data_IF_688703727715
#
_entry.id   IF_688703727715
#
_cell.length_a   1.000
_cell.length_b   1.000
_cell.length_c   1.000
_cell.angle_alpha   90.00
_cell.angle_beta   90.00
_cell.angle_gamma   90.00
#
_symmetry.space_group_name_H-M   'P 1'
#
loop_
_entity.id
_entity.type
_entity.pdbx_description
1 polymer ?
#
# COMPACT_ATOMS: atom_id res chain seq x y z
N UNK A 1 23.68 -8.96 7.61
CA UNK A 1 23.50 -8.86 9.36
C UNK A 1 23.35 -7.36 9.91
N UNK A 2 22.60 -6.76 10.13
CA UNK A 2 22.53 -5.21 10.53
C UNK A 2 23.35 -5.22 11.60
N UNK A 3 24.48 -4.37 11.93
CA UNK A 3 24.71 -4.31 12.73
C UNK A 3 24.31 -3.43 14.09
N UNK A 4 24.67 -3.63 15.47
CA UNK A 4 24.24 -2.93 16.21
C UNK A 4 25.07 -1.05 16.21
N UNK A 5 23.86 -0.44 16.20
CA UNK A 5 24.68 1.13 16.62
C UNK A 5 24.62 1.34 17.85
N UNK A 6 25.27 1.60 18.78
CA UNK A 6 25.93 2.01 19.73
C UNK A 6 25.83 3.58 19.97
N UNK A 7 25.42 4.23 20.60
CA UNK A 7 25.48 5.47 21.52
C UNK A 7 26.46 5.50 22.74
N UNK A 8 27.39 5.59 22.66
CA UNK A 8 28.44 5.59 23.74
C UNK A 8 28.59 6.76 24.54
N UNK A 9 28.38 6.85 25.81
CA UNK A 9 28.55 8.32 27.06
C UNK A 9 29.58 8.10 27.89
N UNK A 10 30.64 8.92 28.23
CA UNK A 10 31.88 8.93 28.37
C UNK A 10 31.69 9.67 29.76
N UNK A 11 31.89 9.37 30.61
CA UNK A 11 32.04 10.04 32.36
C UNK A 11 33.56 9.58 33.06
N UNK A 12 33.81 10.54 33.60
CA UNK A 12 34.93 10.45 34.66
C UNK A 12 34.58 10.44 36.07
N UNK A 13 35.24 9.21 36.57
CA UNK A 13 35.36 9.17 37.80
C UNK A 13 36.30 10.24 38.55
N UNK A 14 36.28 11.33 39.64
CA UNK A 14 36.77 11.91 39.87
C UNK A 14 37.04 11.83 41.60
N UNK A 15 38.21 12.25 41.94
CA UNK A 15 38.19 11.84 43.54
C UNK A 15 37.89 13.40 43.99
N UNK A 16 37.67 13.50 45.51
CA UNK A 16 37.62 14.60 45.77
C UNK A 16 38.10 15.79 45.72
N UNK A 17 39.53 15.28 45.28
CA UNK A 17 40.92 15.77 44.83
C UNK A 17 41.69 16.22 43.79
N UNK A 18 40.86 16.31 43.05
CA UNK A 18 40.50 16.58 41.32
C UNK A 18 41.68 15.37 40.92
N UNK A 19 41.63 14.16 40.93
CA UNK A 19 42.12 13.34 40.38
C UNK A 19 41.00 12.33 39.62
N UNK A 20 41.33 12.06 38.33
CA UNK A 20 40.92 11.35 37.71
C UNK A 20 40.74 9.85 38.11
N UNK A 21 39.73 8.91 38.63
CA UNK A 21 40.41 7.24 39.26
C UNK A 21 39.82 6.12 38.58
N UNK A 22 39.10 6.54 37.31
CA UNK A 22 38.50 5.79 36.49
C UNK A 22 37.80 6.47 35.22
N UNK A 23 37.12 5.79 34.54
CA UNK A 23 36.31 6.23 33.30
C UNK A 23 34.84 5.10 33.86
N UNK A 24 33.65 5.61 33.22
CA UNK A 24 32.11 5.07 33.28
C UNK A 24 32.11 5.08 31.40
N UNK A 25 32.26 4.39 30.91
CA UNK A 25 31.09 4.01 29.25
C UNK A 25 30.11 3.44 29.30
N UNK A 26 28.85 4.42 29.21
CA UNK A 26 27.76 3.56 29.21
C UNK A 26 27.06 3.33 27.74
N UNK A 27 26.76 2.63 27.29
CA UNK A 27 26.32 1.61 26.04
C UNK A 27 24.80 1.81 25.95
N UNK A 28 24.35 2.61 24.65
CA UNK A 28 23.04 2.19 24.90
C UNK A 28 22.59 2.08 23.21
N UNK A 29 22.48 0.90 23.00
CA UNK A 29 22.08 0.34 21.44
C UNK A 29 20.79 1.07 21.35
N UNK A 30 20.97 2.39 20.03
CA UNK A 30 19.93 2.64 19.71
C UNK A 30 19.78 2.61 18.30
N UNK A 31 19.67 1.06 17.34
CA UNK A 31 19.45 0.88 16.19
C UNK A 31 18.38 0.84 15.68
N UNK A 32 17.37 0.27 16.47
CA UNK A 32 15.83 0.71 16.30
C UNK A 32 15.10 2.46 16.52
N UNK A 33 15.68 3.36 17.29
CA UNK A 33 15.79 4.22 16.93
C UNK A 33 16.25 5.37 16.05
N UNK A 34 17.50 4.96 15.55
CA UNK A 34 18.08 5.41 14.40
C UNK A 34 17.56 4.79 13.06
N UNK A 35 17.09 4.00 13.13
CA UNK A 35 16.13 3.24 11.95
C UNK A 35 15.04 4.44 11.70
N UNK A 36 14.09 4.60 12.57
CA UNK A 36 12.92 4.98 13.05
C UNK A 36 13.04 6.52 12.17
N UNK A 37 14.42 7.46 12.78
CA UNK A 37 14.00 8.12 12.45
C UNK A 37 14.89 8.39 11.05
N UNK A 38 15.68 7.47 10.51
CA UNK A 38 16.19 7.78 9.04
C UNK A 38 14.49 7.17 8.44
N UNK A 39 14.00 6.37 8.33
CA UNK A 39 12.57 5.88 7.89
C UNK A 39 11.75 7.24 7.69
N UNK A 40 11.43 7.93 8.69
CA UNK A 40 10.80 9.28 8.61
C UNK A 40 11.60 10.39 7.64
N UNK A 41 13.06 10.68 7.69
CA UNK A 41 13.62 11.64 7.31
C UNK A 41 13.13 11.18 5.69
N UNK A 42 13.59 9.94 5.58
CA UNK A 42 13.07 9.24 3.50
C UNK A 42 11.74 9.78 3.67
N UNK A 43 10.96 9.68 4.25
CA UNK A 43 9.22 9.94 3.73
C UNK A 43 9.33 11.29 3.60
N UNK A 44 9.45 12.02 4.62
CA UNK A 44 9.13 13.66 4.23
C UNK A 44 10.20 13.79 2.70
N UNK A 45 11.27 13.40 2.78
CA UNK A 45 12.35 13.38 1.11
C UNK A 45 11.30 13.26 0.19
N UNK A 46 10.94 12.18 0.74
CA UNK A 46 9.88 11.35 -0.99
C UNK A 46 8.88 12.15 -0.93
N UNK A 47 7.96 12.41 0.35
CA UNK A 47 6.00 13.53 0.54
C UNK A 47 6.69 14.74 -0.81
N UNK A 48 8.14 15.75 -0.28
CA UNK A 48 8.41 16.65 -1.08
C UNK A 48 9.36 16.62 -2.45
N UNK A 49 9.55 15.40 -2.79
CA UNK A 49 9.53 15.14 -4.03
C UNK A 49 8.89 14.80 -4.84
N UNK A 50 7.62 13.68 -4.61
CA UNK A 50 6.62 13.65 -4.85
C UNK A 50 5.57 14.50 -5.48
N UNK A 51 5.61 15.81 -4.47
CA UNK A 51 4.66 16.74 -4.60
C UNK A 51 5.10 18.07 -5.34
N UNK A 52 6.52 17.87 -5.21
CA UNK A 52 7.14 19.12 -6.18
C UNK A 52 7.09 18.59 -8.02
N UNK A 53 7.11 17.51 -8.16
CA UNK A 53 7.11 16.97 -9.68
C UNK A 53 5.86 17.24 -10.41
N UNK A 54 4.80 16.74 -10.01
CA UNK A 54 3.66 17.20 -10.44
C UNK A 54 3.15 18.82 -10.44
N UNK A 55 3.01 19.65 -9.65
CA UNK A 55 3.05 21.18 -9.68
C UNK A 55 4.33 21.69 -10.60
N UNK A 56 5.79 21.73 -10.73
CA UNK A 56 6.69 21.77 -11.60
C UNK A 56 5.72 21.70 -13.29
N UNK A 57 5.31 20.40 -13.18
CA UNK A 57 4.65 20.27 -14.25
C UNK A 57 3.30 20.71 -14.93
N UNK A 58 2.27 21.07 -13.74
CA UNK A 58 1.26 21.94 -13.71
C UNK A 58 1.60 23.55 -14.28
N UNK A 59 2.44 23.98 -13.64
CA UNK A 59 2.99 24.45 -13.93
C UNK A 59 3.22 25.69 -15.23
N UNK A 60 4.42 24.46 -15.70
CA UNK A 60 5.19 24.63 -17.21
C UNK A 60 3.92 24.77 -17.98
N UNK A 61 2.93 23.89 -18.11
CA UNK A 61 1.64 23.63 -19.19
C UNK A 61 1.09 25.18 -18.92
N UNK A 62 0.62 25.39 -17.48
CA UNK A 62 0.31 27.15 -16.97
C UNK A 62 0.55 28.10 -18.03
N UNK A 63 2.25 28.27 -18.11
CA UNK A 63 3.23 28.88 -18.55
C UNK A 63 3.16 29.03 -19.98
N UNK A 64 2.62 27.95 -20.41
CA UNK A 64 2.45 28.13 -22.06
C UNK A 64 1.22 28.01 -22.81
N UNK A 65 0.37 28.05 -21.64
CA UNK A 65 -1.08 28.57 -22.03
C UNK A 65 -0.80 29.98 -22.13
N UNK A 66 -0.37 30.92 -20.57
CA UNK A 66 -0.15 32.20 -20.92
C UNK A 66 0.27 32.43 -22.17
N UNK A 67 1.19 32.19 -22.18
CA UNK A 67 2.62 32.37 -23.60
C UNK A 67 2.00 32.37 -24.82
N UNK A 68 0.14 31.81 -24.83
CA UNK A 68 -0.43 32.13 -26.44
C UNK A 68 -0.95 30.60 -26.35
N UNK A 69 -0.09 29.71 -25.91
CA UNK A 69 -0.69 28.08 -26.74
C UNK A 69 -2.51 27.65 -26.00
N UNK A 70 -2.99 29.09 -25.61
CA UNK A 70 -4.18 28.75 -25.69
C UNK A 70 -5.02 28.92 -26.31
N UNK A 71 -4.70 29.75 -27.78
CA UNK A 71 -5.42 29.94 -29.04
C UNK A 71 -4.88 28.45 -29.83
N UNK A 72 -3.43 27.99 -29.70
CA UNK A 72 -4.22 26.54 -30.30
C UNK A 72 -5.44 25.61 -30.03
N UNK A 73 -5.90 25.17 -30.97
CA UNK A 73 -6.97 24.24 -30.70
C UNK A 73 -6.72 23.12 -30.03
N UNK A 74 -5.90 22.40 -30.93
CA UNK A 74 -4.90 21.28 -29.97
C UNK A 74 -4.42 21.14 -29.10
N UNK A 75 -3.74 21.63 -29.09
CA UNK A 75 -2.87 21.69 -27.03
C UNK A 75 -3.41 22.03 -26.17
N UNK A 76 -4.29 23.93 -26.46
CA UNK A 76 -4.89 23.79 -25.20
C UNK A 76 -5.53 22.82 -24.63
N UNK A 77 -6.67 21.92 -25.03
CA UNK A 77 -7.01 21.07 -24.47
C UNK A 77 -6.43 19.71 -23.81
N UNK A 78 -5.31 19.62 -25.08
CA UNK A 78 -4.00 18.29 -24.55
C UNK A 78 -3.20 18.80 -23.06
N UNK A 79 -2.74 20.55 -22.98
CA UNK A 79 -2.48 20.76 -21.57
C UNK A 79 -3.19 21.04 -20.06
N UNK A 80 -4.40 21.92 -20.38
CA UNK A 80 -5.50 21.71 -19.73
C UNK A 80 -6.08 20.20 -19.00
N UNK A 81 -5.89 18.95 -20.12
CA UNK A 81 -6.19 17.53 -19.97
C UNK A 81 -4.62 17.14 -18.40
N UNK A 82 -3.91 17.65 -19.09
CA UNK A 82 -2.46 17.42 -18.41
C UNK A 82 -2.97 17.79 -16.84
N UNK A 83 -2.59 18.94 -16.62
CA UNK A 83 -3.15 19.92 -15.76
C UNK A 83 -4.21 19.29 -14.63
N UNK A 84 -4.95 18.68 -15.15
CA UNK A 84 -6.34 18.41 -14.50
C UNK A 84 -5.59 16.53 -13.92
N UNK A 85 -5.40 16.63 -14.72
CA UNK A 85 -4.51 14.75 -14.46
C UNK A 85 -3.24 14.47 -13.16
N UNK A 86 -2.33 15.68 -13.23
CA UNK A 86 -1.70 15.97 -12.50
C UNK A 86 -2.58 16.40 -11.06
N UNK A 87 -3.36 17.28 -11.28
CA UNK A 87 -4.05 17.54 -10.13
C UNK A 87 -5.24 16.54 -9.32
N UNK A 88 -5.66 16.10 -10.01
CA UNK A 88 -6.23 15.03 -8.91
C UNK A 88 -5.21 13.68 -8.92
N UNK A 89 -3.84 13.68 -9.55
CA UNK A 89 -3.07 13.03 -9.01
C UNK A 89 -2.32 13.13 -7.28
N UNK A 90 -2.66 14.65 -6.99
CA UNK A 90 -1.88 15.43 -5.64
C UNK A 90 -3.33 14.97 -5.05
N UNK A 91 -4.57 15.50 -5.52
CA UNK A 91 -5.41 14.80 -4.79
C UNK A 91 -5.37 13.53 -3.78
N UNK A 92 -5.37 12.51 -4.78
CA UNK A 92 -5.37 10.99 -4.30
C UNK A 92 -3.54 10.96 -3.28
N UNK A 93 -2.84 11.78 -3.92
CA UNK A 93 -1.77 12.03 -2.74
C UNK A 93 -1.70 12.02 -1.29
N UNK A 94 -1.99 13.37 -1.45
CA UNK A 94 -2.46 13.88 0.01
C UNK A 94 -3.72 12.95 0.56
N UNK A 95 -4.42 12.92 0.34
CA UNK A 95 -5.60 11.64 0.94
C UNK A 95 -4.99 10.92 1.40
N UNK A 96 -3.59 10.06 0.70
CA UNK A 96 -3.39 8.81 1.29
C UNK A 96 -1.92 9.37 2.19
N UNK A 97 -1.47 9.89 2.29
CA UNK A 97 -0.87 10.82 3.56
C UNK A 97 -1.55 11.17 4.48
N UNK A 98 -2.69 11.42 4.39
CA UNK A 98 -3.19 12.26 5.43
C UNK A 98 -4.17 10.80 6.09
N UNK A 99 -4.22 9.60 5.40
CA UNK A 99 -4.65 8.59 5.78
C UNK A 99 -3.30 8.06 6.44
N UNK A 100 -2.49 7.75 5.84
CA UNK A 100 -1.10 6.94 6.96
C UNK A 100 -1.04 7.60 8.09
N UNK A 101 -0.92 9.37 8.28
CA UNK A 101 -0.57 9.75 9.38
C UNK A 101 -1.63 9.55 10.50
N UNK A 102 -2.71 9.19 10.33
CA UNK A 102 -4.31 8.98 11.04
C UNK A 102 -3.53 7.40 11.78
N UNK A 103 -3.34 6.76 10.84
CA UNK A 103 -3.28 5.26 11.25
C UNK A 103 -1.67 5.12 11.95
N UNK A 104 -0.62 6.12 11.73
CA UNK A 104 0.69 6.21 12.21
C UNK A 104 0.49 6.50 14.32
N UNK A 105 -1.02 7.38 14.06
CA UNK A 105 -1.11 8.15 15.35
C UNK A 105 -1.95 7.15 16.21
N UNK A 106 -2.57 6.05 15.92
CA UNK A 106 -3.90 5.24 16.35
C UNK A 106 -4.85 5.89 16.59
N UNK A 107 -5.25 6.75 15.64
CA UNK A 107 -6.38 8.03 15.70
C UNK A 107 -7.37 7.67 14.47
N UNK A 108 -6.77 6.43 13.77
CA UNK A 108 -7.68 5.90 13.06
C UNK A 108 -8.70 4.44 13.59
N UNK A 109 -9.97 5.02 14.11
CA UNK A 109 -10.68 3.63 14.79
C UNK A 109 -11.45 3.24 13.64
N UNK A 110 -10.69 1.90 13.61
CA UNK A 110 -11.35 0.84 12.84
C UNK A 110 -12.51 0.19 13.26
N UNK A 111 -13.35 0.48 12.60
CA UNK A 111 -14.62 0.00 13.47
C UNK A 111 -15.55 -1.44 12.58
N UNK A 112 -15.11 -2.92 13.08
CA UNK A 112 -15.01 -3.93 12.27
C UNK A 112 -16.41 -4.37 12.66
N UNK A 113 -17.12 -5.13 11.89
CA UNK A 113 -18.45 -5.43 11.86
C UNK A 113 -17.98 -6.74 11.51
N UNK A 114 -19.23 -7.84 11.89
CA UNK A 114 -18.88 -9.44 11.60
C UNK A 114 -19.72 -9.21 9.83
N UNK A 115 -19.54 -9.75 8.94
CA UNK A 115 -19.82 -9.54 7.46
C UNK A 115 -19.76 -11.19 6.51
N UNK A 116 -20.94 -11.02 6.20
CA UNK A 116 -20.62 -11.98 4.86
C UNK A 116 -19.54 -11.64 4.09
N UNK A 117 -18.44 -12.78 3.87
CA UNK A 117 -17.40 -11.77 3.21
C UNK A 117 -17.68 -12.24 1.60
N UNK A 118 -18.25 -14.19 1.64
CA UNK A 118 -18.85 -14.02 -0.01
C UNK A 118 -19.19 -13.25 -0.55
N UNK A 119 -20.46 -12.35 -0.12
CA UNK A 119 -21.59 -11.59 -0.63
C UNK A 119 -20.50 -10.51 -0.76
N UNK A 120 -19.52 -9.93 0.31
CA UNK A 120 -19.04 -8.34 0.31
C UNK A 120 -17.55 -8.51 -0.99
N UNK A 121 -16.39 -9.85 -1.03
CA UNK A 121 -15.76 -9.89 -1.97
C UNK A 121 -16.56 -9.92 -3.32
N UNK A 122 -17.88 -10.43 -3.50
CA UNK A 122 -18.65 -10.38 -4.94
C UNK A 122 -18.43 -9.19 -5.28
N UNK A 123 -19.54 -8.30 -3.84
CA UNK A 123 -19.90 -7.10 -4.62
C UNK A 123 -18.75 -6.05 -5.14
N UNK A 124 -17.76 -6.23 -4.80
CA UNK A 124 -16.27 -5.58 -5.01
C UNK A 124 -16.14 -5.73 -6.54
N UNK A 125 -15.96 -7.27 -6.42
CA UNK A 125 -15.47 -7.85 -8.10
C UNK A 125 -16.38 -7.39 -9.63
N UNK A 126 -17.95 -7.54 -8.94
CA UNK A 126 -18.85 -7.14 -9.79
C UNK A 126 -18.76 -5.75 -9.72
N UNK A 127 -18.26 -4.73 -9.22
CA UNK A 127 -17.89 -3.21 -9.51
C UNK A 127 -16.78 -2.84 -10.31
N UNK A 128 -16.05 -3.88 -10.32
CA UNK A 128 -14.77 -3.85 -11.18
C UNK A 128 -14.77 -4.34 -12.92
N UNK A 129 -15.61 -5.49 -12.34
CA UNK A 129 -16.24 -6.03 -13.82
C UNK A 129 -16.51 -5.64 -14.91
N UNK A 130 -17.98 -4.85 -14.33
CA UNK A 130 -19.01 -3.47 -15.07
C UNK A 130 -17.81 -2.48 -15.60
N UNK A 131 -17.43 -1.89 -14.51
CA UNK A 131 -16.37 -0.28 -14.97
C UNK A 131 -14.99 -1.19 -16.06
N UNK A 132 -14.32 -2.20 -16.13
CA UNK A 132 -13.40 -2.99 -16.67
C UNK A 132 -13.52 -3.77 -18.11
N UNK A 133 -14.38 -3.56 -18.97
CA UNK A 133 -15.22 -4.59 -20.31
C UNK A 133 -13.81 -5.39 -21.18
N UNK A 134 -12.11 -4.68 -20.53
CA UNK A 134 -11.50 -5.73 -21.22
C UNK A 134 -10.49 -6.39 -20.45
N UNK A 135 -11.09 -6.55 -19.37
CA UNK A 135 -10.47 -7.33 -18.17
C UNK A 135 -11.54 -8.83 -17.72
N UNK A 136 -10.68 -9.97 -17.82
CA UNK A 136 -11.62 -11.05 -17.36
C UNK A 136 -11.59 -11.63 -16.40
N UNK A 137 -12.41 -11.22 -15.43
CA UNK A 137 -12.68 -11.61 -13.73
C UNK A 137 -12.61 -13.50 -13.51
N UNK A 138 -11.82 -13.69 -13.08
CA UNK A 138 -12.16 -15.61 -12.59
C UNK A 138 -12.21 -15.54 -10.97
N UNK A 139 -13.31 -16.29 -10.67
CA UNK A 139 -13.80 -16.87 -9.05
C UNK A 139 -13.57 -17.95 -8.78
N UNK A 140 -13.14 -18.16 -7.73
CA UNK A 140 -12.86 -19.26 -7.25
C UNK A 140 -13.00 -19.12 -5.76
N UNK A 141 -14.13 -18.91 -5.13
CA UNK A 141 -15.06 -18.69 -4.19
C UNK A 141 -15.76 -19.52 -3.66
N UNK A 142 -15.38 -20.23 -2.13
CA UNK A 142 -16.13 -21.21 -1.75
C UNK A 142 -17.91 -21.16 -1.54
N UNK A 143 -18.70 -21.88 -1.63
CA UNK A 143 -20.10 -22.26 -1.40
C UNK A 143 -20.64 -21.59 -0.07
N UNK A 144 -19.55 -22.38 0.73
CA UNK A 144 -19.99 -22.31 1.97
C UNK A 144 -19.82 -20.84 2.52
N UNK A 145 -20.69 -20.02 3.37
CA UNK A 145 -20.47 -18.55 3.65
C UNK A 145 -19.07 -18.96 4.81
N UNK A 146 -18.87 -17.75 4.56
CA UNK A 146 -17.16 -17.23 5.54
C UNK A 146 -18.18 -16.21 6.12
N UNK A 147 -17.95 -15.98 7.57
CA UNK A 147 -18.33 -14.59 8.08
C UNK A 147 -16.61 -14.09 8.45
N UNK A 148 -15.98 -12.43 8.66
CA UNK A 148 -15.25 -11.93 8.99
C UNK A 148 -15.68 -10.74 9.93
N UNK A 149 -14.97 -10.57 10.81
CA UNK A 149 -14.74 -9.55 11.75
C UNK A 149 -13.78 -7.83 11.56
N UNK A 150 -14.31 -7.37 10.00
CA UNK A 150 -13.74 -6.38 9.49
C UNK A 150 -14.40 -4.93 9.33
N UNK A 151 -13.49 -4.21 9.17
CA UNK A 151 -14.33 -2.48 8.53
C UNK A 151 -14.25 -2.86 7.09
N UNK A 152 -15.84 -2.70 6.30
CA UNK A 152 -15.77 -2.66 4.90
C UNK A 152 -15.49 -1.51 4.31
N UNK A 153 -15.45 -0.42 4.83
CA UNK A 153 -15.21 0.39 4.03
C UNK A 153 -13.56 0.40 3.99
N UNK A 154 -12.63 -0.01 5.24
CA UNK A 154 -11.24 -0.15 5.30
C UNK A 154 -10.73 -1.14 4.10
N UNK A 155 -11.87 -2.22 4.27
CA UNK A 155 -11.32 -3.65 3.24
C UNK A 155 -11.33 -3.63 2.01
N UNK A 156 -12.56 -2.81 1.75
CA UNK A 156 -13.08 -2.22 0.38
C UNK A 156 -11.86 -1.38 -0.25
N UNK A 157 -11.24 -0.53 0.20
CA UNK A 157 -10.02 0.35 -0.46
C UNK A 157 -8.74 -0.40 -0.78
N UNK A 158 -8.50 -1.86 0.50
CA UNK A 158 -7.68 -2.83 0.08
C UNK A 158 -7.72 -3.66 -1.52
N UNK A 159 -8.37 -4.27 -1.42
CA UNK A 159 -9.37 -4.78 -2.44
C UNK A 159 -9.27 -3.85 -3.67
N UNK A 160 -9.58 -2.96 -3.60
CA UNK A 160 -9.57 -1.87 -4.80
C UNK A 160 -8.20 -1.40 -5.20
N UNK A 161 -7.37 -1.32 -4.02
CA UNK A 161 -5.55 -0.68 -4.80
C UNK A 161 -5.29 -2.09 -5.08
N UNK A 162 -5.20 -3.10 -4.43
CA UNK A 162 -4.91 -4.16 -5.60
C UNK A 162 -5.42 -5.11 -7.02
N UNK A 163 -6.91 -5.12 -6.47
CA UNK A 163 -7.21 -5.29 -7.80
C UNK A 163 -6.90 -3.91 -9.19
N UNK A 164 -7.50 -2.60 -8.41
CA UNK A 164 -6.73 -1.63 -9.86
C UNK A 164 -5.15 -2.11 -10.26
N UNK A 165 -4.37 -2.07 -8.88
CA UNK A 165 -2.51 -2.93 -9.49
C UNK A 165 -2.48 -3.77 -10.64
N UNK A 166 -3.39 -4.92 -9.70
CA UNK A 166 -3.73 -6.13 -10.89
C UNK A 166 -4.18 -5.73 -12.46
N UNK A 167 -5.14 -4.69 -12.46
CA UNK A 167 -5.70 -4.60 -13.93
C UNK A 167 -4.83 -3.82 -14.66
N UNK A 168 -3.66 -3.01 -14.24
CA UNK A 168 -2.87 -2.03 -14.29
C UNK A 168 -1.44 -2.83 -14.98
N UNK A 169 -0.88 -3.30 -14.39
CA UNK A 169 -0.10 -3.83 -15.17
C UNK A 169 -0.42 -5.42 -15.94
N UNK A 170 -1.27 -5.58 -15.86
CA UNK A 170 -1.69 -6.89 -17.01
C UNK A 170 -1.30 -6.44 -18.40
N UNK A 171 -0.48 -7.44 -19.09
CA UNK A 171 -0.67 -7.92 -20.25
C UNK A 171 -1.18 -8.47 -21.00
N UNK A 172 -1.75 -7.98 -22.28
CA UNK A 172 -2.20 -8.60 -23.77
C UNK A 172 -3.76 -8.66 -23.28
N UNK A 173 -4.71 -9.76 -23.10
CA UNK A 173 -5.91 -9.97 -22.99
C UNK A 173 -5.87 -9.86 -20.87
N UNK A 174 -5.99 -8.87 -20.57
CA UNK A 174 -6.18 -8.27 -18.84
C UNK A 174 -7.05 -9.89 -18.62
N UNK A 175 -6.37 -10.53 -17.40
CA UNK A 175 -7.21 -11.43 -16.70
C UNK A 175 -6.53 -11.36 -15.16
N UNK A 176 -7.91 -11.55 -14.32
CA UNK A 176 -7.60 -11.26 -12.58
C UNK A 176 -8.40 -12.58 -11.59
N UNK A 177 -7.29 -13.54 -11.46
CA UNK A 177 -7.96 -14.46 -10.56
C UNK A 177 -8.23 -14.59 -9.00
N UNK A 178 -9.22 -14.37 -8.53
CA UNK A 178 -9.32 -14.62 -6.85
C UNK A 178 -9.67 -15.63 -6.73
N UNK A 179 -9.38 -16.77 -5.80
CA UNK A 179 -9.24 -17.95 -5.31
C UNK A 179 -9.15 -17.29 -3.55
N UNK A 180 -10.13 -17.47 -2.71
CA UNK A 180 -10.57 -17.74 -1.67
C UNK A 180 -10.66 -18.97 -0.99
N UNK A 181 -9.72 -19.68 0.35
CA UNK A 181 -9.59 -20.61 0.96
C UNK A 181 -9.49 -20.64 2.36
N UNK A 182 -10.75 -21.09 3.05
CA UNK A 182 -10.41 -21.05 4.49
C UNK A 182 -9.77 -22.04 5.24
N UNK A 183 -9.19 -21.90 6.12
CA UNK A 183 -8.43 -23.01 7.23
C UNK A 183 -8.72 -22.65 8.16
N UNK A 184 -9.66 -23.59 8.24
CA UNK A 184 -10.76 -23.85 9.66
C UNK A 184 -9.64 -24.86 10.87
N UNK A 185 -8.60 -25.22 10.37
CA UNK A 185 -8.13 -25.03 12.08
C UNK A 185 -7.41 -24.20 12.24
N UNK A 186 -7.02 -23.13 11.50
CA UNK A 186 -6.72 -21.92 12.37
C UNK A 186 -7.50 -20.90 12.55
N UNK A 187 -9.06 -20.85 12.25
CA UNK A 187 -9.91 -19.34 11.76
C UNK A 187 -9.28 -18.74 11.32
N UNK A 188 -8.91 -18.92 10.31
CA UNK A 188 -8.20 -18.10 8.90
C UNK A 188 -8.78 -18.05 7.66
N UNK A 189 -8.90 -17.23 6.93
CA UNK A 189 -9.21 -17.23 5.18
C UNK A 189 -7.94 -16.56 4.64
N UNK A 190 -7.31 -17.44 3.46
CA UNK A 190 -6.78 -16.72 2.52
C UNK A 190 -7.33 -16.48 1.21
N UNK A 191 -6.95 -14.83 0.48
CA UNK A 191 -7.86 -14.74 -0.36
C UNK A 191 -6.41 -14.37 -1.26
N UNK A 192 -6.10 -15.17 -2.53
CA UNK A 192 -5.00 -14.76 -3.34
C UNK A 192 -6.02 -13.88 -4.70
N UNK A 193 -5.11 -12.93 -5.21
CA UNK A 193 -5.51 -12.31 -6.50
C UNK A 193 -4.00 -12.18 -7.05
N UNK A 194 -4.82 -13.27 -8.08
CA UNK A 194 -3.65 -13.18 -9.29
C UNK A 194 -3.95 -12.41 -10.69
N UNK A 195 -2.60 -11.69 -11.19
CA UNK A 195 -2.55 -11.38 -12.42
C UNK A 195 -1.81 -11.58 -13.34
N UNK A 196 -2.33 -11.85 -14.56
CA UNK A 196 -1.21 -12.08 -15.96
C UNK A 196 -0.28 -10.87 -16.63
N UNK A 197 0.21 -9.97 -15.37
CA UNK A 197 0.97 -9.21 -15.91
C UNK A 197 2.27 -8.89 -16.00
N UNK A 198 3.34 -8.37 -16.09
CA UNK A 198 4.73 -7.94 -16.55
C UNK A 198 5.57 -8.61 -14.77
N UNK A 199 4.89 -9.08 -13.90
CA UNK A 199 5.26 -9.59 -12.73
C UNK A 199 6.44 -8.83 -12.25
N UNK A 200 7.33 -9.03 -11.12
CA UNK A 200 7.74 -8.18 -10.50
C UNK A 200 9.37 -9.45 -10.28
N UNK A 201 10.45 -8.81 -10.54
CA UNK A 201 11.88 -8.90 -10.07
C UNK A 201 12.31 -9.86 -8.87
N UNK A 202 12.45 -11.02 -8.42
CA UNK A 202 12.78 -11.27 -6.97
C UNK A 202 13.20 -10.59 -6.35
N UNK A 203 14.12 -10.25 -6.00
CA UNK A 203 14.72 -8.85 -5.26
C UNK A 203 13.75 -7.54 -4.89
N UNK A 204 12.87 -7.61 -5.80
CA UNK A 204 11.80 -6.67 -5.15
C UNK A 204 10.45 -7.19 -5.14
N UNK A 205 10.47 -8.13 -4.50
CA UNK A 205 8.64 -8.35 -4.02
C UNK A 205 8.25 -7.85 -3.18
N UNK A 206 9.06 -8.14 -1.92
CA UNK A 206 9.19 -7.63 -0.47
C UNK A 206 8.93 -6.54 -0.59
N UNK A 207 9.61 -5.46 -1.60
CA UNK A 207 9.73 -4.12 -1.50
C UNK A 207 8.36 -2.78 -1.57
N UNK A 208 7.55 -4.15 -2.52
CA UNK A 208 6.45 -3.27 -3.01
C UNK A 208 5.51 -2.64 -2.00
N UNK A 209 5.53 -2.98 -0.80
CA UNK A 209 4.13 -2.42 0.42
C UNK A 209 5.60 -1.36 1.25
N UNK A 210 6.52 -1.24 0.76
CA UNK A 210 7.09 0.08 1.13
C UNK A 210 7.13 1.33 0.63
N UNK A 211 6.75 2.35 1.49
CA UNK A 211 5.90 4.07 1.05
C UNK A 211 6.55 3.91 0.48
N UNK A 212 6.29 4.68 -0.41
CA UNK A 212 6.84 5.43 -2.45
C UNK A 212 7.73 4.57 -3.09
N UNK A 213 7.22 3.05 -2.87
CA UNK A 213 8.57 2.23 -3.54
C UNK A 213 7.50 1.85 -4.57
N UNK A 214 8.27 1.89 -5.89
CA UNK A 214 7.89 1.33 -6.96
C UNK A 214 9.03 0.72 -7.91
N UNK A 215 8.57 -0.69 -8.58
CA UNK A 215 9.84 -1.44 -9.47
C UNK A 215 10.20 -0.75 -10.44
N UNK A 216 9.40 0.15 -11.44
CA UNK A 216 9.90 1.12 -12.48
C UNK A 216 9.50 2.32 -11.94
N UNK A 217 10.06 3.22 -11.72
CA UNK A 217 9.41 4.88 -11.10
C UNK A 217 9.11 5.48 -12.66
N UNK A 218 9.37 5.32 -13.43
CA UNK A 218 9.53 6.15 -14.63
C UNK A 218 7.88 5.49 -15.37
N UNK A 219 7.59 4.15 -15.92
CA UNK A 219 6.69 3.75 -16.43
C UNK A 219 5.25 4.12 -15.13
N UNK A 220 5.16 3.60 -13.81
CA UNK A 220 4.40 4.38 -12.56
C UNK A 220 4.45 5.37 -12.60
N UNK A 221 4.73 6.17 -12.67
CA UNK A 221 4.68 7.79 -13.01
C UNK A 221 3.70 8.00 -14.42
N UNK A 222 3.62 7.51 -15.64
CA UNK A 222 2.47 7.58 -16.66
C UNK A 222 1.09 6.95 -16.32
N UNK A 223 1.73 6.08 -15.25
CA UNK A 223 0.39 5.29 -15.13
C UNK A 223 -0.38 5.82 -14.07
N UNK A 224 -0.28 7.16 -13.43
CA UNK A 224 -0.47 7.73 -11.84
C UNK A 224 -0.48 7.03 -10.45
N UNK A 225 0.48 6.35 -10.26
CA UNK A 225 0.49 5.39 -9.28
C UNK A 225 1.35 6.68 -8.04
N UNK A 226 0.61 6.48 -6.63
CA UNK A 226 1.33 7.25 -5.84
C UNK A 226 2.62 6.63 -5.42
N UNK A 227 2.70 5.25 -5.20
CA UNK A 227 3.68 4.49 -4.31
C UNK A 227 3.00 4.14 -3.29
N UNK A 228 1.97 4.56 -2.46
CA UNK A 228 1.14 4.26 -1.08
C UNK A 228 0.18 3.50 -0.74
N UNK A 229 -0.85 2.95 -1.71
CA UNK A 229 -1.81 2.01 -1.95
C UNK A 229 -1.46 0.93 -1.20
N UNK A 230 -0.05 0.09 -1.71
CA UNK A 230 0.01 -1.03 -1.24
C UNK A 230 0.41 -1.40 0.19
N UNK A 231 1.05 0.01 0.39
CA UNK A 231 1.81 0.38 2.12
C UNK A 231 0.13 0.36 3.04
N UNK A 232 -0.35 1.05 2.76
CA UNK A 232 -1.91 1.43 3.32
C UNK A 232 -2.51 -0.09 3.27
N UNK A 233 -2.53 -0.46 2.06
CA UNK A 233 -3.25 -1.38 2.31
C UNK A 233 -2.21 -3.07 3.16
N UNK A 234 -1.09 -3.08 3.18
CA UNK A 234 -0.48 -3.50 4.90
C UNK A 234 -1.18 -3.15 5.77
N UNK A 235 -0.92 -1.94 5.95
CA UNK A 235 -1.51 -1.62 7.27
C UNK A 235 -2.54 -1.66 8.38
N UNK A 236 -3.75 -1.48 6.76
CA UNK A 236 -5.32 -1.67 7.23
C UNK A 236 -5.39 -3.88 7.28
N UNK A 237 -5.05 -4.13 6.54
CA UNK A 237 -4.65 -5.46 6.76
C UNK A 237 -4.11 -6.01 8.36
N UNK A 238 -3.28 -5.33 8.35
CA UNK A 238 -2.37 -5.33 9.68
C UNK A 238 -3.14 -5.42 11.27
N UNK A 239 -4.16 -4.14 10.37
CA UNK A 239 -4.55 -3.67 11.76
C UNK A 239 -6.13 -4.34 11.77
N UNK A 240 -6.25 -5.63 11.05
CA UNK A 240 -7.56 -6.33 11.15
C UNK A 240 -6.88 -7.61 12.02
N UNK A 241 -5.66 -7.74 12.31
CA UNK A 241 -5.13 -9.01 12.55
C UNK A 241 -4.87 -10.18 11.35
N UNK A 242 -4.57 -9.56 10.30
CA UNK A 242 -4.15 -10.25 9.34
C UNK A 242 -2.64 -9.94 8.29
N UNK A 243 -2.70 -10.78 7.50
CA UNK A 243 -0.96 -10.30 6.54
C UNK A 243 -1.50 -10.63 5.46
N UNK A 244 -1.00 -9.33 5.00
CA UNK A 244 -0.66 -9.57 3.05
C UNK A 244 1.08 -9.59 2.49
N UNK A 245 1.23 -10.30 1.37
CA UNK A 245 2.35 -10.41 1.01
C UNK A 245 1.88 -10.85 -0.40
N UNK A 246 2.81 -10.77 -1.43
CA UNK A 246 2.81 -11.28 -2.53
C UNK A 246 4.28 -12.44 -3.19
N UNK A 247 3.70 -13.10 -4.24
CA UNK A 247 4.86 -13.62 -4.89
C UNK A 247 4.40 -13.48 -6.37
N UNK A 248 5.50 -13.07 -7.34
CA UNK A 248 6.08 -12.59 -8.44
C UNK A 248 6.98 -13.41 -9.35
N UNK A 249 6.61 -13.92 -10.46
CA UNK A 249 7.68 -14.17 -11.52
C UNK A 249 7.59 -13.31 -12.91
N UNK A 250 8.83 -12.79 -12.89
CA UNK A 250 8.84 -11.76 -13.77
C UNK A 250 8.53 -12.23 -15.28
N UNK A 251 7.65 -11.48 -16.29
CA UNK A 251 7.20 -11.79 -17.18
C UNK A 251 5.58 -12.64 -17.32
N UNK A 252 5.32 -13.64 -15.97
CA UNK A 252 4.39 -14.21 -15.54
C UNK A 252 3.32 -13.70 -14.90
N UNK A 253 3.35 -12.67 -14.30
CA UNK A 253 2.28 -11.82 -13.69
C UNK A 253 2.84 -12.24 -11.98
N UNK A 254 1.73 -11.78 -11.40
CA UNK A 254 1.81 -11.07 -9.78
C UNK A 254 0.42 -12.06 -9.11
N UNK A 255 0.83 -12.75 -8.04
CA UNK A 255 -0.43 -13.07 -6.92
C UNK A 255 0.43 -11.99 -5.22
N UNK A 256 -0.82 -11.39 -5.38
CA UNK A 256 -0.86 -11.17 -4.06
C UNK A 256 -2.11 -11.78 -3.24
N UNK A 257 -1.14 -12.22 -1.99
CA UNK A 257 -2.04 -12.72 -1.04
C UNK A 257 -2.02 -12.20 0.03
N UNK A 258 -3.96 -12.21 0.50
CA UNK A 258 -4.33 -11.33 2.07
C UNK A 258 -4.89 -12.62 3.13
N UNK A 259 -4.44 -12.54 4.38
CA UNK A 259 -4.84 -13.42 5.33
C UNK A 259 -5.84 -12.85 6.40
N UNK A 260 -6.60 -13.50 6.59
CA UNK A 260 -7.83 -12.38 7.62
C UNK A 260 -8.16 -13.29 8.51
N UNK A 261 -8.90 -13.18 9.83
CA UNK A 261 -9.49 -13.75 10.90
C UNK A 261 -10.49 -14.29 10.07
N UNK A 262 -11.05 -15.45 10.27
CA UNK A 262 -12.88 -15.63 10.10
C UNK A 262 -13.37 -16.53 11.32
N UNK A 263 -14.95 -16.53 11.17
CA UNK A 263 -15.46 -17.70 11.71
C UNK A 263 -16.05 -18.61 10.96
N UNK A 264 -16.11 -19.73 10.96
CA UNK A 264 -17.33 -20.47 9.98
C UNK A 264 -18.76 -21.00 11.03
N UNK A 265 -19.63 -21.30 10.25
CA UNK A 265 -20.83 -21.10 11.12
C UNK A 265 -21.09 -22.58 10.10
N UNK A 266 -20.85 -23.80 10.65
CA UNK A 266 -21.88 -24.78 10.22
C UNK A 266 -23.17 -24.89 10.57
N UNK A 267 -23.93 -25.42 8.78
CA UNK A 267 -25.05 -25.00 8.97
C UNK A 267 -25.58 -26.37 9.66
N UNK A 268 -25.94 -25.76 11.01
CA UNK A 268 -26.26 -26.46 12.04
C UNK A 268 -26.67 -25.64 13.65
N UNK A 269 -25.57 -24.67 13.62
CA UNK A 269 -26.02 -24.14 15.23
C UNK A 269 -26.68 -22.85 15.03
N UNK A 270 -27.77 -22.82 14.37
CA UNK A 270 -29.43 -21.87 15.32
C UNK A 270 -30.60 -22.53 15.12
N UNK A 271 -30.50 -23.88 15.72
CA UNK A 271 -31.26 -24.31 16.93
C UNK A 271 -30.49 -23.96 18.75
N UNK A 272 -30.80 -22.70 19.07
CA UNK A 272 -31.31 -22.52 20.32
C UNK A 272 -32.28 -20.98 20.56
#
# INVERSE_FOLDING_TARGET
>A
EEGIIPRVNFSTIVQETGFVTGYIAVLHDVTEQQQVERERREFVANVSHELRTPLTSMNSYIEALEEGAWQDKELAPSFLSVTREETERMIRLVNDLLQLSKMDNESDQITKEIIDFNMFINKIINRHEMAAKDTTFVREIPQQTIFAEIDPDKMTQVFDNVITNAMKYSRGEKRVEFHVKQNALYNRMTIRIKDNGIGIPINKVDKIFDRFYRVDKARTRKMGGTGLGLAISKEIVEAHNGRIWANSVEGQGTSIFITLPCEIIEDGDWDE
#
